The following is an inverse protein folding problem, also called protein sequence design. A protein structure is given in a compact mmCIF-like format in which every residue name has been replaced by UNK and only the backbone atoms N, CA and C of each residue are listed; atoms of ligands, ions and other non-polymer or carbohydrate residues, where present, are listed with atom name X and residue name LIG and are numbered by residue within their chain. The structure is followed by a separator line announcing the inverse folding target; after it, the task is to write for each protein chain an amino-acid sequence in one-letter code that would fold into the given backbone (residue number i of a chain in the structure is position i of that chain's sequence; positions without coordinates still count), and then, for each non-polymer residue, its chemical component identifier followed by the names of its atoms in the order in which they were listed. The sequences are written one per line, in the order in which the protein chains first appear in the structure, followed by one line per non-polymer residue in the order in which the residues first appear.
data_IF_490727127405
#
_entry.id   IF_490727127405
#
_cell.length_a   1.000
_cell.length_b   1.000
_cell.length_c   1.000
_cell.angle_alpha   90.00
_cell.angle_beta   90.00
_cell.angle_gamma   90.00
#
_symmetry.space_group_name_H-M   'P 1'
#
loop_
_entity.id
_entity.type
_entity.pdbx_description
1 polymer ?
#
# COMPACT_ATOMS: atom_id res chain seq x y z
N UNK A 1 -23.44 18.96 8.57
CA UNK A 1 -24.15 20.23 8.01
C UNK A 1 -25.97 20.79 8.14
N UNK A 2 -26.21 21.95 8.09
CA UNK A 2 -27.68 21.86 8.11
C UNK A 2 -28.68 21.43 7.17
N UNK A 3 -29.99 20.94 7.73
CA UNK A 3 -31.33 21.00 7.02
C UNK A 3 -30.99 21.58 6.00
N UNK A 4 -31.87 21.69 4.99
CA UNK A 4 -32.35 22.50 3.59
C UNK A 4 -33.75 23.06 3.98
N UNK A 5 -34.25 23.47 3.47
CA UNK A 5 -36.01 24.59 3.78
C UNK A 5 -36.34 23.67 2.66
N UNK A 6 -36.35 23.25 1.81
CA UNK A 6 -37.23 22.15 0.86
C UNK A 6 -37.45 20.95 2.01
N UNK A 7 -36.30 20.58 2.62
CA UNK A 7 -36.48 19.34 3.27
C UNK A 7 -37.83 19.66 4.58
N UNK A 8 -37.10 20.64 5.24
CA UNK A 8 -38.20 21.36 6.28
C UNK A 8 -39.30 20.81 5.91
N UNK A 9 -39.58 21.60 4.97
CA UNK A 9 -41.46 21.88 4.25
C UNK A 9 -42.03 20.41 3.89
N UNK A 10 -41.21 19.45 3.20
CA UNK A 10 -41.32 18.71 3.09
C UNK A 10 -41.61 17.09 4.43
N UNK A 11 -40.56 17.46 5.20
CA UNK A 11 -40.63 16.85 6.53
C UNK A 11 -42.20 17.56 7.64
N UNK A 12 -42.88 18.38 7.19
CA UNK A 12 -44.59 18.73 7.66
C UNK A 12 -45.31 17.52 6.88
N UNK A 13 -45.08 16.80 5.63
CA UNK A 13 -46.39 15.44 5.35
C UNK A 13 -45.47 14.08 5.57
N UNK A 14 -44.06 14.11 5.39
CA UNK A 14 -43.18 13.12 5.80
C UNK A 14 -42.40 12.68 7.33
N UNK A 15 -43.49 11.31 7.82
CA UNK A 15 -42.86 11.61 9.50
C UNK A 15 -41.26 10.72 9.54
N UNK A 16 -40.95 9.67 8.55
CA UNK A 16 -39.77 9.28 8.53
C UNK A 16 -38.49 10.72 8.10
N UNK A 17 -38.51 11.60 7.08
CA UNK A 17 -38.03 12.78 7.11
C UNK A 17 -37.73 13.58 8.33
N UNK A 18 -39.15 13.66 8.88
CA UNK A 18 -39.02 14.63 10.11
C UNK A 18 -38.22 13.56 11.03
N UNK A 19 -38.36 12.56 11.35
CA UNK A 19 -37.34 11.53 12.52
C UNK A 19 -35.78 11.95 12.23
N UNK A 20 -35.72 11.87 11.16
CA UNK A 20 -34.23 12.00 10.24
C UNK A 20 -33.63 13.51 10.16
N UNK A 21 -34.58 14.10 10.80
CA UNK A 21 -34.30 16.18 10.44
C UNK A 21 -34.03 16.14 11.64
N UNK A 22 -34.60 15.01 12.83
CA UNK A 22 -33.99 15.81 14.71
C UNK A 22 -33.22 14.78 14.83
N UNK A 23 -32.80 13.77 14.30
CA UNK A 23 -31.50 12.82 14.69
C UNK A 23 -31.06 11.67 13.58
N UNK A 24 -30.51 12.24 12.87
CA UNK A 24 -29.78 11.20 11.45
C UNK A 24 -30.07 10.01 11.70
N UNK A 25 -29.32 9.73 12.80
CA UNK A 25 -28.84 8.09 13.35
C UNK A 25 -30.07 7.35 13.60
N UNK A 26 -31.43 7.70 13.30
CA UNK A 26 -32.54 7.40 13.44
C UNK A 26 -33.09 6.56 12.22
N UNK A 27 -32.36 6.92 11.15
CA UNK A 27 -32.83 6.25 10.15
C UNK A 27 -32.62 4.75 10.19
N UNK A 28 -32.00 4.24 11.60
CA UNK A 28 -31.79 2.60 11.94
C UNK A 28 -33.08 1.86 12.48
N UNK A 29 -34.08 2.79 12.18
CA UNK A 29 -35.53 2.42 12.80
C UNK A 29 -36.39 2.69 11.78
N UNK A 30 -36.26 2.68 10.33
CA UNK A 30 -37.13 2.82 9.35
C UNK A 30 -36.63 1.51 8.72
N UNK A 31 -37.74 0.58 8.45
CA UNK A 31 -37.72 -0.32 8.02
C UNK A 31 -37.56 0.26 6.35
N UNK A 32 -36.42 -0.45 5.59
CA UNK A 32 -36.01 0.25 3.81
C UNK A 32 -36.30 1.28 3.73
N UNK A 33 -35.42 2.19 4.59
CA UNK A 33 -35.31 4.02 4.02
C UNK A 33 -35.17 4.03 2.74
N UNK A 34 -35.83 4.66 2.44
CA UNK A 34 -35.84 5.57 0.85
C UNK A 34 -34.15 5.84 0.26
N UNK A 35 -34.21 5.74 -0.83
CA UNK A 35 -32.46 6.41 -1.02
C UNK A 35 -32.44 7.60 -0.28
N UNK A 36 -33.13 9.16 -1.16
CA UNK A 36 -33.17 10.19 -0.42
C UNK A 36 -32.99 10.29 0.95
N UNK A 37 -34.09 9.47 2.14
CA UNK A 37 -33.67 9.62 3.13
C UNK A 37 -32.28 9.11 3.86
N UNK A 38 -31.85 8.35 3.23
CA UNK A 38 -30.65 7.27 3.22
C UNK A 38 -29.50 8.90 2.74
N UNK A 39 -29.55 9.41 2.07
CA UNK A 39 -28.57 10.27 1.65
C UNK A 39 -28.95 11.57 2.38
N UNK A 40 -29.94 11.70 3.13
CA UNK A 40 -29.87 13.12 4.04
C UNK A 40 -30.12 12.95 4.96
N UNK A 41 -29.75 11.59 5.62
CA UNK A 41 -29.31 10.67 7.26
C UNK A 41 -27.85 11.55 7.25
N UNK A 42 -26.85 10.34 6.20
CA UNK A 42 -25.20 10.84 5.82
C UNK A 42 -25.26 12.07 5.24
N UNK A 43 -25.92 12.97 5.18
CA UNK A 43 -25.64 14.44 5.02
C UNK A 43 -25.48 15.45 5.97
N UNK A 44 -26.28 15.23 7.15
CA UNK A 44 -26.63 15.23 8.12
C UNK A 44 -25.59 15.00 9.21
N UNK A 45 -25.22 13.78 9.28
CA UNK A 45 -24.09 13.00 9.56
C UNK A 45 -23.92 11.81 9.42
N UNK A 46 -22.89 11.47 9.14
CA UNK A 46 -22.09 11.09 8.36
C UNK A 46 -21.88 9.16 9.06
N UNK A 47 -21.91 9.07 10.51
CA UNK A 47 -22.13 8.12 11.02
C UNK A 47 -23.74 7.72 10.82
N UNK A 48 -24.38 7.57 10.13
CA UNK A 48 -25.84 7.16 10.19
C UNK A 48 -25.17 5.87 8.79
N UNK A 49 -24.51 6.44 7.80
CA UNK A 49 -24.44 5.02 7.17
C UNK A 49 -24.01 3.58 8.22
N UNK A 50 -23.67 3.77 9.18
CA UNK A 50 -23.49 2.44 10.11
C UNK A 50 -25.05 1.95 10.47
N UNK A 51 -25.99 3.06 10.81
CA UNK A 51 -27.43 2.24 10.93
C UNK A 51 -28.46 2.27 9.83
N UNK A 52 -27.84 2.27 8.48
CA UNK A 52 -28.88 1.87 7.18
C UNK A 52 -27.96 0.47 7.18
N UNK A 53 -28.98 -1.08 7.11
CA UNK A 53 -28.77 -1.66 6.80
C UNK A 53 -28.51 -2.37 4.74
N UNK A 54 -28.98 -1.37 4.40
CA UNK A 54 -28.56 -1.48 3.10
C UNK A 54 -28.30 -0.38 2.25
N UNK A 55 -27.16 0.37 2.08
CA UNK A 55 -27.13 1.77 1.54
C UNK A 55 -26.78 1.60 0.47
N UNK A 56 -27.63 3.27 -0.22
CA UNK A 56 -27.68 3.02 -1.48
C UNK A 56 -26.21 3.78 -2.04
N UNK A 57 -25.55 3.56 -3.17
CA UNK A 57 -24.58 3.89 -3.66
C UNK A 57 -24.32 5.44 -3.81
N UNK A 58 -25.31 6.53 -3.67
CA UNK A 58 -25.09 7.58 -3.55
C UNK A 58 -24.60 8.11 -1.95
N UNK A 59 -25.78 7.24 -0.89
CA UNK A 59 -25.17 7.53 0.41
C UNK A 59 -23.76 6.94 0.28
N UNK A 60 -23.37 5.79 0.29
CA UNK A 60 -21.81 5.28 0.46
C UNK A 60 -20.91 6.34 -0.66
N UNK A 61 -20.91 6.58 -1.40
CA UNK A 61 -20.22 7.73 -1.97
C UNK A 61 -19.72 9.00 -1.56
N UNK A 62 -21.42 9.58 -0.74
CA UNK A 62 -21.13 10.29 -0.32
C UNK A 62 -20.01 10.74 0.72
N UNK A 63 -20.20 9.57 1.87
CA UNK A 63 -19.43 9.57 3.11
C UNK A 63 -18.01 9.36 2.97
N UNK A 64 -17.90 8.47 1.51
CA UNK A 64 -16.64 8.70 1.20
C UNK A 64 -15.64 10.19 0.89
N UNK A 65 -16.68 10.78 0.20
CA UNK A 65 -16.06 11.79 -0.87
C UNK A 65 -15.88 13.20 0.80
N UNK A 66 -16.87 12.67 1.75
CA UNK A 66 -16.45 13.54 2.83
C UNK A 66 -15.36 13.18 4.11
N UNK A 67 -15.40 11.86 4.07
CA UNK A 67 -14.16 11.34 5.25
C UNK A 67 -13.63 10.01 4.49
N UNK A 68 -12.63 9.83 3.43
CA UNK A 68 -12.17 8.56 2.39
C UNK A 68 -12.20 7.43 3.77
N UNK A 69 -11.85 7.63 5.34
CA UNK A 69 -11.71 6.45 6.21
C UNK A 69 -12.65 5.90 6.59
N UNK A 70 -13.93 6.53 6.28
CA UNK A 70 -15.10 5.79 6.29
C UNK A 70 -15.60 4.39 5.36
N UNK A 71 -14.54 4.01 4.61
CA UNK A 71 -14.95 2.95 3.90
C UNK A 71 -14.66 1.76 4.56
N UNK A 72 -14.29 2.01 6.06
CA UNK A 72 -14.44 0.90 6.91
C UNK A 72 -16.04 0.67 7.43
N UNK A 73 -16.69 1.32 7.33
CA UNK A 73 -18.01 1.39 7.41
C UNK A 73 -19.35 0.32 6.23
N UNK A 74 -18.42 0.60 5.15
CA UNK A 74 -19.17 -0.24 4.19
C UNK A 74 -18.81 -1.58 3.96
N UNK A 75 -19.52 -2.26 4.02
CA UNK A 75 -19.32 -3.87 3.70
C UNK A 75 -19.12 -4.12 2.48
N UNK A 76 -17.95 -4.90 1.90
CA UNK A 76 -17.83 -5.37 0.69
C UNK A 76 -17.85 -3.81 -0.55
N UNK A 77 -17.24 -3.09 0.12
CA UNK A 77 -17.23 -1.42 -1.07
C UNK A 77 -16.85 -1.89 -2.63
N UNK A 78 -17.50 -1.64 -2.99
CA UNK A 78 -16.69 -1.42 -4.85
C UNK A 78 -15.65 -0.66 -5.30
N UNK A 79 -15.34 -1.40 -6.30
CA UNK A 79 -13.95 -0.87 -6.72
C UNK A 79 -14.36 0.44 -6.76
N UNK A 80 -15.05 1.28 -7.15
CA UNK A 80 -14.96 2.76 -7.22
C UNK A 80 -14.82 3.47 -5.96
N UNK A 81 -15.77 2.61 -5.14
CA UNK A 81 -15.44 3.46 -3.87
C UNK A 81 -14.16 3.32 -3.16
N UNK A 82 -13.35 2.09 -3.64
CA UNK A 82 -12.39 1.65 -2.61
C UNK A 82 -11.24 3.06 -3.49
N UNK A 83 -11.46 2.92 -4.87
CA UNK A 83 -10.44 3.65 -5.51
C UNK A 83 -10.48 5.24 -5.05
N UNK A 84 -11.83 5.63 -5.16
CA UNK A 84 -12.47 6.99 -4.98
C UNK A 84 -11.59 7.05 -3.60
N UNK A 85 -11.84 6.09 -2.01
CA UNK A 85 -11.06 6.10 -1.01
C UNK A 85 -9.43 6.82 -0.72
N UNK A 86 -8.97 5.88 -1.89
CA UNK A 86 -7.37 5.67 -1.78
C UNK A 86 -6.59 7.15 -2.39
N UNK A 87 -7.85 7.61 -3.44
CA UNK A 87 -7.30 9.02 -4.21
C UNK A 87 -7.22 9.69 -3.76
N UNK A 88 -8.24 9.75 -2.37
CA UNK A 88 -8.49 11.25 -1.78
C UNK A 88 -7.49 11.24 -0.54
N UNK A 89 -7.05 9.82 -0.07
CA UNK A 89 -6.17 9.65 0.87
C UNK A 89 -5.87 8.46 1.19
N UNK A 90 -4.58 8.05 0.18
CA UNK A 90 -3.91 7.04 0.08
C UNK A 90 -3.98 5.64 1.10
N UNK A 91 -3.53 6.68 2.82
CA UNK A 91 -3.73 5.83 3.84
C UNK A 91 -5.17 4.79 4.21
N UNK A 92 -6.02 5.35 3.51
CA UNK A 92 -7.44 4.31 3.84
C UNK A 92 -7.68 3.24 2.80
N UNK A 93 -6.34 2.67 2.37
CA UNK A 93 -6.30 1.60 2.05
C UNK A 93 -6.62 0.40 2.97
N UNK A 94 -5.78 0.68 4.11
CA UNK A 94 -4.80 -0.06 5.28
C UNK A 94 -6.81 -0.78 5.94
N UNK A 95 -7.70 0.35 5.16
CA UNK A 95 -9.32 0.09 6.11
C UNK A 95 -9.93 -0.76 5.34
N UNK A 96 -9.02 -1.06 4.02
CA UNK A 96 -10.00 -1.86 2.81
C UNK A 96 -9.31 -2.96 3.20
N UNK A 97 -10.58 -4.13 3.36
CA UNK A 97 -9.90 -5.70 3.88
C UNK A 97 -9.57 -6.28 2.64
N UNK A 98 -9.83 -6.67 1.15
CA UNK A 98 -9.46 -6.65 -0.44
C UNK A 98 -9.57 -5.57 -1.18
N UNK A 99 -8.33 -5.08 -1.28
CA UNK A 99 -8.67 -3.86 -2.14
C UNK A 99 -8.21 -4.57 -3.61
N UNK A 100 -8.78 -4.05 -4.60
CA UNK A 100 -8.88 -4.17 -6.03
C UNK A 100 -7.36 -3.53 -6.13
N UNK A 101 -6.92 -4.24 -7.48
CA UNK A 101 -5.72 -3.99 -7.98
C UNK A 101 -5.44 -2.33 -8.37
N UNK A 102 -6.62 -1.88 -8.71
CA UNK A 102 -6.36 -0.36 -9.37
C UNK A 102 -6.49 0.44 -8.27
N UNK A 103 -7.02 0.27 -6.66
CA UNK A 103 -6.98 0.94 -5.52
C UNK A 103 -5.55 0.53 -5.10
N UNK A 104 -4.96 -0.53 -5.37
CA UNK A 104 -3.83 -0.71 -4.82
C UNK A 104 -2.86 -0.03 -5.70
N UNK A 105 -2.48 0.37 -6.89
CA UNK A 105 -1.91 1.07 -7.94
C UNK A 105 -2.25 2.82 -7.78
N UNK A 106 -3.56 2.95 -7.27
CA UNK A 106 -3.49 4.90 -6.98
C UNK A 106 -3.31 5.17 -5.38
N UNK A 107 -3.09 3.94 -4.51
CA UNK A 107 -2.52 3.84 -3.38
C UNK A 107 -0.83 4.07 -3.76
N UNK A 108 -0.47 3.47 -4.04
CA UNK A 108 1.29 3.48 -4.13
C UNK A 108 2.10 4.30 -5.52
N UNK A 109 1.11 4.55 -6.36
CA UNK A 109 1.38 5.56 -6.97
C UNK A 109 1.26 7.18 -6.24
N UNK A 110 0.58 7.41 -5.29
CA UNK A 110 0.00 8.47 -4.35
C UNK A 110 1.03 8.27 -3.13
N UNK A 111 1.74 7.09 -2.32
CA UNK A 111 2.50 7.01 -1.14
C UNK A 111 2.84 5.84 -1.27
N UNK A 112 3.99 5.57 -2.00
CA UNK A 112 4.35 4.53 -1.86
C UNK A 112 5.03 3.68 -0.47
N UNK A 113 5.04 4.50 0.32
CA UNK A 113 4.96 4.13 1.94
C UNK A 113 3.93 3.34 2.16
N UNK A 114 2.90 3.01 1.66
CA UNK A 114 1.72 2.57 2.27
C UNK A 114 1.81 0.98 1.66
N UNK A 115 2.66 0.60 0.94
CA UNK A 115 3.17 -0.98 0.44
C UNK A 115 3.18 -1.46 1.70
N UNK A 116 3.45 -1.48 3.08
CA UNK A 116 3.49 -1.92 4.43
C UNK A 116 1.94 -2.09 4.67
N UNK A 117 0.86 -1.48 4.16
CA UNK A 117 -0.30 -1.94 4.64
C UNK A 117 -1.15 -2.79 3.36
N UNK A 118 -0.36 -3.22 2.30
CA UNK A 118 -0.84 -4.20 1.47
C UNK A 118 -0.65 -5.13 2.03
N UNK A 119 -1.51 -6.08 2.72
CA UNK A 119 -0.90 -7.77 2.56
C UNK A 119 -0.58 -8.41 1.40
N UNK A 120 0.40 -9.21 1.12
CA UNK A 120 0.97 -9.92 -0.22
C UNK A 120 0.60 -9.04 -1.09
N UNK A 121 1.81 -7.94 -1.27
CA UNK A 121 1.45 -7.03 -2.67
C UNK A 121 1.57 -7.49 -3.84
N UNK A 122 0.67 -7.84 -4.68
CA UNK A 122 1.25 -8.15 -6.63
C UNK A 122 2.69 -7.88 -6.98
N UNK A 123 3.07 -8.42 -7.65
CA UNK A 123 4.58 -8.37 -8.08
C UNK A 123 4.79 -7.10 -9.11
N UNK A 124 3.52 -6.45 -9.23
CA UNK A 124 3.66 -5.31 -10.20
C UNK A 124 3.68 -4.14 -9.25
N UNK A 125 2.88 -4.37 -8.24
CA UNK A 125 2.71 -3.43 -6.85
C UNK A 125 3.87 -3.27 -6.29
N UNK A 126 4.66 -4.04 -6.28
CA UNK A 126 5.79 -4.15 -6.01
C UNK A 126 7.41 -3.74 -6.44
N UNK A 127 6.66 -3.92 -7.50
CA UNK A 127 7.97 -3.16 -9.03
C UNK A 127 7.97 -1.60 -8.78
N UNK A 128 6.46 -0.88 -8.93
CA UNK A 128 5.98 0.14 -8.77
C UNK A 128 6.56 1.27 -7.78
N UNK A 129 6.23 0.36 -6.47
CA UNK A 129 6.78 0.90 -5.71
C UNK A 129 8.60 1.14 -5.36
N UNK A 130 9.20 -0.05 -5.29
CA UNK A 130 10.68 0.39 -5.33
C UNK A 130 11.22 0.77 -6.51
N UNK A 131 10.47 1.27 -8.02
CA UNK A 131 10.57 1.94 -8.74
C UNK A 131 10.61 3.47 -7.85
N UNK A 132 9.92 3.93 -7.49
CA UNK A 132 9.65 5.26 -6.11
C UNK A 132 10.25 5.31 -5.68
N UNK A 133 10.76 4.74 -4.42
CA UNK A 133 11.71 4.21 -3.44
C UNK A 133 11.96 2.64 -2.77
N UNK A 134 13.41 3.01 -3.52
CA UNK A 134 14.00 1.46 -3.38
C UNK A 134 14.07 1.17 -2.33
N UNK A 135 14.30 2.01 -0.92
CA UNK A 135 14.80 1.93 0.34
C UNK A 135 13.20 0.94 0.43
N UNK A 136 12.14 0.84 0.28
CA UNK A 136 11.37 0.51 0.79
C UNK A 136 10.85 -1.25 0.12
N UNK A 137 12.06 -1.95 -0.03
CA UNK A 137 12.67 -3.29 0.08
C UNK A 137 12.13 -4.14 0.58
N UNK A 138 13.02 -3.24 2.20
CA UNK A 138 12.91 -3.81 3.05
C UNK A 138 12.01 -4.03 4.16
N UNK A 139 10.77 -3.09 3.63
CA UNK A 139 9.51 -3.46 3.87
C UNK A 139 8.66 -4.76 3.18
N UNK A 140 9.13 -5.71 2.82
CA UNK A 140 8.47 -6.70 1.87
C UNK A 140 9.40 -7.91 2.35
N UNK A 141 8.10 -9.35 3.41
CA UNK A 141 8.44 -10.18 3.54
C UNK A 141 9.36 -10.63 2.48
N UNK A 142 8.27 -10.93 1.66
CA UNK A 142 8.95 -11.61 0.00
C UNK A 142 8.89 -10.61 -0.94
N UNK A 143 10.13 -10.26 -1.39
CA UNK A 143 10.18 -9.01 -2.79
C UNK A 143 10.60 -9.85 -3.83
N UNK A 144 9.46 -10.30 -4.75
CA UNK A 144 9.81 -10.79 -5.83
C UNK A 144 11.06 -10.34 -6.60
N UNK A 145 11.95 -11.59 -7.53
CA UNK A 145 12.61 -11.13 -8.20
C UNK A 145 13.01 -9.43 -8.84
N UNK A 146 11.94 -9.45 -9.47
CA UNK A 146 11.64 -8.05 -10.47
C UNK A 146 11.55 -7.15 -9.43
N UNK A 147 11.11 -7.11 -8.41
CA UNK A 147 11.45 -5.50 -7.11
C UNK A 147 12.89 -5.89 -6.90
N UNK A 148 13.65 -6.58 -6.45
CA UNK A 148 14.58 -7.05 -5.73
C UNK A 148 15.85 -6.14 -7.13
N UNK A 149 15.67 -6.65 -8.32
CA UNK A 149 16.58 -6.59 -9.32
C UNK A 149 16.48 -4.42 -9.52
N UNK A 150 15.21 -4.17 -9.42
CA UNK A 150 14.37 -2.57 -9.60
C UNK A 150 15.24 -2.22 -8.48
N UNK A 151 15.54 -2.73 -7.33
CA UNK A 151 15.64 -2.03 -6.19
C UNK A 151 17.70 -1.87 -6.21
N UNK A 152 18.36 -2.99 -6.76
CA UNK A 152 19.76 -2.42 -6.95
C UNK A 152 20.45 -2.12 -8.24
N UNK A 153 19.30 -2.18 -8.86
CA UNK A 153 19.48 -1.08 -10.18
C UNK A 153 19.07 0.14 -10.18
N UNK A 154 18.77 0.89 -9.46
CA UNK A 154 18.75 2.03 -8.89
C UNK A 154 19.43 2.37 -7.56
N UNK A 155 19.38 1.74 -6.45
CA UNK A 155 20.28 1.75 -5.11
C UNK A 155 21.06 0.68 -4.92
N UNK A 156 22.49 0.09 -5.60
CA UNK A 156 22.39 -0.91 -5.21
C UNK A 156 22.91 -1.45 -3.80
N UNK A 157 22.78 -0.21 -2.86
CA UNK A 157 23.36 -0.68 -1.58
C UNK A 157 21.89 -1.23 -1.37
N UNK A 158 20.72 -1.17 -1.54
CA UNK A 158 19.82 -2.05 -0.97
C UNK A 158 19.74 -3.19 -0.94
N UNK A 159 20.96 -3.70 -1.88
CA UNK A 159 21.05 -5.35 -1.19
C UNK A 159 21.44 -5.57 0.37
N UNK A 160 21.85 -4.98 0.74
CA UNK A 160 21.91 -5.45 2.31
C UNK A 160 20.95 -5.21 3.50
N UNK A 161 19.70 -5.01 2.79
CA UNK A 161 18.69 -4.68 3.14
C UNK A 161 17.12 -5.33 2.70
N UNK A 162 17.72 -6.31 1.38
CA UNK A 162 16.56 -7.22 0.92
C UNK A 162 16.58 -8.10 1.67
N UNK A 163 15.31 -8.62 1.74
CA UNK A 163 14.91 -9.98 2.40
C UNK A 163 15.67 -11.35 1.51
N UNK A 164 16.15 -12.04 2.01
CA UNK A 164 16.68 -13.38 1.43
C UNK A 164 16.84 -12.89 -0.54
N UNK A 165 17.93 -12.10 -0.42
CA UNK A 165 18.36 -11.58 -2.00
C UNK A 165 18.20 -13.01 -3.01
N UNK A 166 18.13 -12.58 -4.58
CA UNK A 166 18.56 -13.70 -5.21
C UNK A 166 19.87 -13.48 -5.63
N UNK A 167 20.42 -15.05 -6.33
CA UNK A 167 22.05 -14.94 -6.23
C UNK A 167 21.78 -13.79 -8.01
N UNK A 168 20.87 -13.79 -8.72
CA UNK A 168 21.31 -12.77 -9.48
C UNK A 168 21.35 -11.19 -9.20
N UNK A 169 20.35 -11.09 -8.77
CA UNK A 169 20.45 -9.87 -7.53
C UNK A 169 21.48 -9.58 -7.14
N UNK A 170 22.14 -10.48 -6.44
CA UNK A 170 23.35 -10.25 -5.62
C UNK A 170 24.58 -10.28 -6.71
N UNK A 171 24.88 -10.41 -8.02
CA UNK A 171 25.75 -10.52 -8.51
C UNK A 171 25.66 -8.95 -9.74
N UNK A 172 24.30 -8.52 -9.88
CA UNK A 172 23.73 -7.39 -10.44
C UNK A 172 24.15 -6.08 -9.68
N UNK A 173 24.16 -6.19 -7.82
CA UNK A 173 24.39 -5.67 -6.90
C UNK A 173 25.31 -5.11 -6.95
N UNK A 174 26.35 -6.57 -6.76
CA UNK A 174 28.10 -5.97 -6.60
C UNK A 174 29.19 -5.92 -7.83
N UNK A 175 28.27 -6.26 -8.87
CA UNK A 175 29.28 -5.60 -10.02
C UNK A 175 28.69 -3.97 -10.38
N UNK A 176 27.38 -3.46 -9.89
CA UNK A 176 27.09 -2.03 -9.59
C UNK A 176 28.19 -1.50 -8.32
N UNK A 177 28.14 -2.26 -7.61
CA UNK A 177 28.96 -1.57 -6.63
C UNK A 177 30.60 -0.84 -6.40
N UNK A 178 31.04 -2.60 -7.72
CA UNK A 178 32.28 -2.98 -7.88
C UNK A 178 33.03 -1.94 -8.70
N UNK A 179 32.03 -1.68 -9.50
CA UNK A 179 32.10 -0.74 -10.75
C UNK A 179 33.05 -1.84 -12.06
N UNK A 180 32.31 -3.36 -11.97
CA UNK A 180 33.20 -4.00 -13.35
C UNK A 180 32.28 -4.97 -13.12
N UNK A 181 32.03 -5.82 -14.64
CA UNK A 181 31.52 -6.95 -14.78
C UNK A 181 32.05 -8.01 -14.44
N UNK A 182 31.48 -9.48 -13.88
CA UNK A 182 31.67 -10.50 -13.09
C UNK A 182 31.22 -11.84 -13.88
N UNK A 183 31.93 -12.74 -14.55
CA UNK A 183 31.10 -13.80 -15.34
C UNK A 183 30.88 -14.97 -14.76
N UNK A 184 29.66 -14.97 -14.61
CA UNK A 184 28.97 -15.67 -14.04
C UNK A 184 28.63 -17.20 -13.76
N UNK A 185 30.13 -17.78 -13.21
CA UNK A 185 30.93 -19.19 -13.37
C UNK A 185 29.84 -19.45 -11.60
N UNK A 186 29.63 -20.82 -11.43
CA UNK A 186 29.24 -21.39 -10.45
C UNK A 186 30.46 -20.48 -9.24
N UNK A 187 31.59 -20.75 -9.10
CA UNK A 187 32.48 -20.52 -8.39
C UNK A 187 32.60 -19.15 -8.14
N UNK A 188 32.00 -18.44 -9.17
CA UNK A 188 31.49 -16.51 -8.94
C UNK A 188 30.26 -16.00 -8.19
N UNK A 189 29.60 -16.97 -8.46
CA UNK A 189 28.69 -17.16 -7.72
C UNK A 189 28.28 -17.36 -6.54
N UNK A 190 29.26 -18.26 -5.80
CA UNK A 190 29.04 -19.26 -4.78
C UNK A 190 29.61 -18.16 -3.86
N UNK A 191 31.04 -17.55 -4.15
CA UNK A 191 31.66 -16.65 -3.87
C UNK A 191 31.24 -15.56 -3.36
N UNK A 192 30.28 -14.87 -4.37
CA UNK A 192 29.32 -13.62 -4.26
C UNK A 192 28.43 -13.77 -2.99
N UNK A 193 27.61 -15.12 -3.32
CA UNK A 193 26.62 -15.66 -2.40
C UNK A 193 27.08 -15.66 -0.54
N UNK A 194 28.59 -15.78 -0.63
CA UNK A 194 29.57 -16.08 0.20
C UNK A 194 29.41 -14.47 0.94
N UNK A 195 30.34 -13.76 0.63
CA UNK A 195 30.52 -12.57 0.56
C UNK A 195 29.25 -11.31 1.33
N UNK A 196 28.18 -11.60 0.60
CA UNK A 196 26.93 -11.11 0.76
C UNK A 196 26.70 -11.80 1.74
N UNK A 197 26.11 -13.00 2.37
CA UNK A 197 25.48 -13.99 3.71
C UNK A 197 26.76 -13.20 4.74
N UNK A 198 27.74 -13.36 4.83
CA UNK A 198 28.88 -12.69 5.64
C UNK A 198 28.63 -11.14 5.71
N UNK A 199 28.25 -10.71 5.11
CA UNK A 199 27.90 -9.09 5.13
C UNK A 199 26.49 -9.32 5.87
N UNK A 200 25.29 -10.03 6.12
CA UNK A 200 24.31 -10.08 6.77
C UNK A 200 25.35 -10.24 7.88
N UNK A 201 25.46 -11.35 8.31
CA UNK A 201 25.81 -11.94 9.45
C UNK A 201 26.48 -10.65 10.40
N UNK A 202 27.49 -9.73 9.43
CA UNK A 202 28.26 -8.85 10.53
C UNK A 202 27.47 -6.82 10.39
N UNK A 203 26.42 -7.56 9.82
CA UNK A 203 25.22 -6.39 9.99
C UNK A 203 24.63 -6.58 10.96
N UNK A 204 23.79 -8.20 11.55
CA UNK A 204 23.23 -8.49 12.74
C UNK A 204 24.13 -8.05 13.61
N UNK A 205 24.87 -7.92 14.02
CA UNK A 205 25.98 -8.40 14.49
C UNK A 205 26.54 -7.02 14.89
N UNK A 206 26.09 -5.92 14.67
CA UNK A 206 26.41 -4.40 14.50
C UNK A 206 28.48 -3.73 14.21
N UNK A 207 28.77 -5.15 13.38
CA UNK A 207 29.76 -5.28 13.10
C UNK A 207 30.17 -4.13 11.70
N UNK A 208 31.07 -3.83 11.24
CA UNK A 208 31.68 -2.88 9.74
C UNK A 208 31.49 -3.96 8.91
N UNK A 209 30.36 -4.48 8.23
CA UNK A 209 30.19 -5.61 6.93
C UNK A 209 30.59 -4.42 6.15
N UNK A 210 30.60 -3.31 5.82
CA UNK A 210 31.13 -2.45 4.62
C UNK A 210 32.43 -2.18 4.73
N UNK A 211 33.31 -2.25 5.37
CA UNK A 211 34.70 -2.61 5.27
C UNK A 211 35.02 -3.86 4.72
N UNK A 212 34.30 -5.48 5.07
CA UNK A 212 34.43 -6.50 4.76
C UNK A 212 34.22 -6.64 3.58
N UNK A 213 33.04 -5.94 3.16
CA UNK A 213 32.54 -6.10 1.45
C UNK A 213 33.78 -5.58 0.49
N UNK A 214 33.83 -4.58 0.81
CA UNK A 214 35.07 -3.47 0.07
C UNK A 214 36.39 -4.54 0.39
N UNK A 215 36.73 -4.90 1.13
CA UNK A 215 37.56 -6.01 1.14
C UNK A 215 37.61 -7.68 0.54
N UNK A 216 36.75 -7.73 0.00
CA UNK A 216 36.12 -9.17 -0.46
C UNK A 216 36.19 -8.47 -2.42
N UNK A 217 35.27 -7.85 -1.99
CA UNK A 217 35.29 -7.13 -3.57
C UNK A 217 36.84 -6.68 -4.41
N UNK A 218 38.12 -6.12 -3.65
CA UNK A 218 39.34 -5.86 -3.80
C UNK A 218 39.99 -7.88 -4.35
N UNK A 219 39.79 -8.46 -3.49
CA UNK A 219 39.99 -9.87 -3.97
C UNK A 219 39.55 -10.40 -5.31
N UNK A 220 38.15 -10.44 -4.96
CA UNK A 220 37.48 -10.94 -6.42
C UNK A 220 38.29 -10.08 -7.86
N UNK A 221 38.65 -8.78 -7.63
CA UNK A 221 38.97 -7.76 -9.11
C UNK A 221 40.07 -8.65 -9.04
N UNK A 222 41.10 -8.58 -8.31
CA UNK A 222 42.67 -9.20 -8.78
C UNK A 222 42.42 -10.71 -9.07
N UNK A 223 41.67 -12.07 -8.43
CA UNK A 223 41.39 -12.91 -9.24
C UNK A 223 41.51 -13.30 -10.66
N UNK A 224 40.20 -12.33 -11.01
CA UNK A 224 39.57 -12.61 -12.40
C UNK A 224 40.54 -11.49 -13.34
N UNK A 225 41.24 -10.92 -12.96
CA UNK A 225 42.72 -10.13 -14.10
C UNK A 225 44.02 -10.73 -14.52
N UNK A 226 43.71 -12.48 -13.20
CA UNK A 226 44.99 -13.22 -13.83
C UNK A 226 44.72 -14.30 -14.61
#
# INVERSE_FOLDING_TARGET
MKAKISEIFESLFNQELRLILRNPISIGSISEPSEDLQCTAVRLDEHAINMISKPCERAKKYVILKNPYHIKFIENPSEELQILAVSKEPDAIELIEKPCLRAKFACIYSKPENIKYIKNPDKEIQVSAIQKSPCLISELENPCEAAQLTAVLNTPETIFSIPKPGIRTMLVAVEKLAGFKIFPSDKNLDTITGIITQCYKLKENELNYKEYFKNEILKLKLNDTL
#
